data_IF_465697198888
#
_entry.id   IF_465697198888
#
_cell.length_a   1.000
_cell.length_b   1.000
_cell.length_c   1.000
_cell.angle_alpha   90.00
_cell.angle_beta   90.00
_cell.angle_gamma   90.00
#
_symmetry.space_group_name_H-M   'P 1'
#
loop_
_entity.id
_entity.type
_entity.pdbx_description
1 polymer ?
#
# COMPACT_ATOMS: atom_id res chain seq x y z
N UNK A 1 26.80 -7.93 39.04
CA UNK A 1 26.03 -7.12 39.80
C UNK A 1 24.80 -7.05 40.59
N UNK A 2 25.39 -6.65 41.85
CA UNK A 2 23.65 -7.05 42.72
C UNK A 2 22.47 -5.95 42.67
N UNK A 3 21.84 -6.55 41.83
CA UNK A 3 20.67 -5.28 40.83
C UNK A 3 19.26 -5.12 42.66
N UNK A 4 19.51 -3.56 42.61
CA UNK A 4 18.61 -3.78 43.85
C UNK A 4 17.18 -3.13 43.47
N UNK A 5 16.48 -3.15 44.48
CA UNK A 5 14.99 -3.19 43.33
C UNK A 5 14.46 -1.83 42.78
N UNK A 6 14.89 -1.16 43.17
CA UNK A 6 15.04 0.53 41.87
C UNK A 6 15.36 0.20 40.94
N UNK A 7 16.39 -0.30 41.14
CA UNK A 7 17.02 -0.86 39.30
C UNK A 7 16.22 -1.71 38.29
N UNK A 8 15.63 -2.89 39.53
CA UNK A 8 15.12 -4.23 38.74
C UNK A 8 13.61 -3.39 38.36
N UNK A 9 13.16 -2.14 39.16
CA UNK A 9 11.83 -1.54 38.79
C UNK A 9 11.79 -0.61 37.58
N UNK A 10 13.32 -0.08 37.00
CA UNK A 10 13.34 0.48 36.19
C UNK A 10 13.56 -0.30 35.03
N UNK A 11 14.11 -1.50 35.10
CA UNK A 11 14.27 -2.59 33.95
C UNK A 11 12.96 -3.07 33.50
N UNK A 12 11.38 -3.10 34.46
CA UNK A 12 9.96 -3.49 34.50
C UNK A 12 9.33 -2.80 33.35
N UNK A 13 10.08 -1.46 33.89
CA UNK A 13 9.42 -0.16 32.99
C UNK A 13 9.99 -0.31 31.51
N UNK A 14 11.09 -0.07 31.68
CA UNK A 14 11.87 -0.12 29.96
C UNK A 14 11.78 -1.35 29.15
N UNK A 15 11.53 -2.33 29.92
CA UNK A 15 11.21 -4.06 28.87
C UNK A 15 10.18 -4.66 29.28
N UNK A 16 8.60 -3.95 29.17
CA UNK A 16 7.61 -4.52 30.23
C UNK A 16 7.45 -5.92 29.52
N UNK A 17 6.64 -6.70 30.36
CA UNK A 17 6.21 -7.87 29.16
C UNK A 17 5.59 -7.96 28.00
N UNK A 18 5.55 -8.80 26.66
CA UNK A 18 5.46 -8.57 25.75
C UNK A 18 6.18 -7.61 24.75
N UNK A 19 7.21 -7.15 25.16
CA UNK A 19 8.60 -6.25 24.33
C UNK A 19 9.14 -7.20 23.91
N UNK A 20 9.17 -6.86 22.52
CA UNK A 20 9.93 -7.54 21.90
C UNK A 20 11.24 -7.04 21.31
N UNK A 21 12.39 -8.20 21.51
CA UNK A 21 13.65 -8.39 21.50
C UNK A 21 14.13 -9.11 20.29
N UNK A 22 15.48 -8.29 19.38
CA UNK A 22 16.43 -8.96 18.46
C UNK A 22 18.15 -8.78 19.52
N UNK A 23 18.21 -10.08 19.51
CA UNK A 23 19.45 -10.48 19.94
C UNK A 23 20.99 -9.91 19.17
N UNK A 24 21.25 -9.19 19.91
CA UNK A 24 23.03 -8.57 18.42
C UNK A 24 23.86 -9.63 18.72
N UNK A 25 24.61 -10.25 20.48
CA UNK A 25 25.63 -10.66 20.71
C UNK A 25 25.35 -11.43 22.05
N UNK A 26 26.13 -12.38 22.33
CA UNK A 26 25.86 -13.18 23.57
C UNK A 26 27.53 -13.53 23.46
N UNK A 27 28.77 -12.88 24.21
CA UNK A 27 29.95 -13.36 23.66
C UNK A 27 30.23 -14.12 25.00
N UNK A 28 29.67 -14.09 26.30
CA UNK A 28 30.25 -15.09 27.29
C UNK A 28 29.77 -16.26 28.16
N UNK A 29 28.69 -16.52 26.96
CA UNK A 29 27.82 -17.85 27.18
C UNK A 29 28.61 -18.58 26.80
N UNK A 30 28.76 -20.00 27.42
CA UNK A 30 29.25 -21.04 26.36
C UNK A 30 27.93 -21.92 25.42
N UNK A 31 26.95 -21.63 25.61
CA UNK A 31 25.54 -22.19 24.37
C UNK A 31 25.01 -21.03 24.06
N UNK A 32 25.73 -19.88 23.23
CA UNK A 32 24.74 -18.82 23.25
C UNK A 32 23.93 -18.88 21.87
N UNK A 33 22.65 -17.96 22.43
CA UNK A 33 22.13 -18.06 21.01
C UNK A 33 22.65 -17.23 20.04
N UNK A 34 21.65 -17.56 18.96
CA UNK A 34 22.38 -17.50 17.41
C UNK A 34 21.95 -15.35 17.51
N UNK A 35 23.06 -14.53 17.33
CA UNK A 35 22.87 -13.23 16.55
C UNK A 35 21.65 -12.59 15.60
N UNK A 36 20.67 -11.85 16.10
CA UNK A 36 19.65 -11.78 15.07
C UNK A 36 18.52 -12.59 15.45
N UNK A 37 18.22 -13.59 16.40
CA UNK A 37 17.58 -14.63 17.15
C UNK A 37 16.35 -13.54 17.51
N UNK A 38 15.32 -13.36 17.64
CA UNK A 38 13.78 -12.72 18.41
C UNK A 38 13.15 -13.42 19.00
N UNK A 39 12.45 -12.69 20.10
CA UNK A 39 12.24 -13.17 21.53
C UNK A 39 11.30 -12.28 22.05
N UNK A 40 10.59 -12.53 23.05
CA UNK A 40 9.54 -11.66 23.59
C UNK A 40 9.74 -11.96 24.90
N UNK A 41 9.89 -10.61 25.57
CA UNK A 41 10.32 -10.29 27.09
C UNK A 41 8.62 -10.80 27.77
N UNK A 42 8.86 -12.34 28.33
CA UNK A 42 7.71 -12.54 29.40
C UNK A 42 7.86 -11.70 31.10
N UNK A 43 8.99 -11.87 31.60
CA UNK A 43 8.82 -10.96 32.56
C UNK A 43 10.03 -10.47 33.16
N UNK A 44 10.44 -9.80 34.34
CA UNK A 44 11.96 -9.66 34.87
C UNK A 44 12.45 -10.24 36.37
N UNK A 45 13.05 -11.21 36.05
CA UNK A 45 13.18 -11.52 37.57
C UNK A 45 13.74 -10.92 38.72
N UNK A 46 14.29 -11.13 39.70
CA UNK A 46 14.17 -10.70 41.12
C UNK A 46 15.87 -10.09 40.66
N UNK A 47 16.70 -11.36 40.04
CA UNK A 47 17.97 -10.67 39.38
C UNK A 47 18.05 -9.63 38.36
N UNK A 48 17.31 -9.22 37.91
CA UNK A 48 17.26 -8.05 36.64
C UNK A 48 17.62 -8.68 35.56
N UNK A 49 16.63 -9.98 35.36
CA UNK A 49 17.63 -10.84 33.98
C UNK A 49 16.01 -10.53 33.59
N UNK A 50 16.27 -10.35 32.08
CA UNK A 50 15.57 -10.92 31.20
C UNK A 50 14.48 -12.19 30.92
N UNK A 51 13.78 -12.40 31.33
CA UNK A 51 13.23 -13.91 31.24
C UNK A 51 12.55 -13.76 29.66
N UNK A 52 13.11 -14.58 28.89
CA UNK A 52 12.47 -14.90 27.30
C UNK A 52 11.90 -15.70 26.72
N UNK A 53 11.01 -15.27 26.01
CA UNK A 53 10.49 -16.74 25.16
C UNK A 53 10.79 -16.36 24.07
N UNK A 54 11.25 -17.25 23.27
CA UNK A 54 12.03 -17.28 21.74
C UNK A 54 11.66 -18.22 20.77
N UNK A 55 11.58 -17.38 19.61
CA UNK A 55 10.57 -17.49 18.67
C UNK A 55 10.68 -18.77 18.01
N UNK A 56 12.26 -19.26 18.52
CA UNK A 56 12.55 -20.65 18.16
C UNK A 56 11.92 -21.76 18.97
N UNK A 57 11.84 -21.49 20.04
CA UNK A 57 11.12 -22.18 21.31
C UNK A 57 12.16 -22.26 22.75
N UNK A 58 13.76 -21.34 22.40
CA UNK A 58 14.27 -20.82 23.48
C UNK A 58 13.83 -20.42 24.61
N UNK A 59 14.37 -20.72 26.05
CA UNK A 59 13.92 -19.71 27.27
C UNK A 59 15.23 -19.22 28.00
N UNK A 60 16.42 -18.98 27.22
CA UNK A 60 17.96 -18.61 27.95
C UNK A 60 17.68 -16.55 27.64
N UNK A 61 17.65 -16.59 29.20
CA UNK A 61 17.26 -15.25 29.94
C UNK A 61 18.62 -14.48 29.36
N UNK A 62 18.17 -12.92 29.37
CA UNK A 62 19.03 -12.09 28.94
C UNK A 62 19.13 -11.02 30.05
N UNK A 63 20.58 -10.76 30.27
CA UNK A 63 21.64 -10.04 31.26
C UNK A 63 21.92 -8.89 31.05
N UNK A 64 21.14 -7.86 31.18
CA UNK A 64 21.46 -6.03 30.77
C UNK A 64 22.33 -5.68 31.09
N UNK A 65 23.66 -5.21 29.95
CA UNK A 65 24.86 -4.73 30.19
C UNK A 65 25.96 -5.87 30.09
N UNK A 66 25.27 -6.79 30.00
CA UNK A 66 26.48 -8.71 29.09
C UNK A 66 26.34 -8.85 28.23
N UNK A 67 24.54 -9.29 27.86
CA UNK A 67 24.22 -9.34 26.16
C UNK A 67 24.13 -7.99 25.76
N UNK A 68 23.84 -7.73 24.59
CA UNK A 68 23.57 -7.12 23.60
C UNK A 68 22.56 -7.59 22.86
N UNK A 69 21.91 -6.38 23.12
CA UNK A 69 20.26 -6.60 22.23
C UNK A 69 19.65 -5.04 21.85
N UNK A 70 18.54 -5.04 21.24
CA UNK A 70 17.55 -4.17 20.78
C UNK A 70 16.27 -4.53 21.23
N UNK A 71 15.63 -3.15 21.63
CA UNK A 71 13.99 -3.60 21.34
C UNK A 71 13.62 -3.33 19.59
N UNK A 72 12.88 -4.01 19.46
CA UNK A 72 12.30 -4.15 18.31
C UNK A 72 10.77 -3.80 18.08
N UNK A 73 9.92 -2.62 17.88
CA UNK A 73 8.99 -2.82 17.36
C UNK A 73 8.02 -3.98 16.53
N UNK A 74 6.98 -4.43 16.62
CA UNK A 74 6.37 -5.45 15.35
C UNK A 74 6.01 -3.92 14.45
N UNK A 75 5.90 -2.89 14.90
CA UNK A 75 5.28 -1.07 14.19
C UNK A 75 6.91 -0.90 13.87
N UNK A 76 7.69 -0.87 14.45
CA UNK A 76 9.22 -0.30 13.40
C UNK A 76 9.68 -1.06 12.45
N UNK A 77 9.48 -2.39 12.25
CA UNK A 77 9.87 -3.36 11.34
C UNK A 77 8.99 -3.30 10.06
N UNK A 78 7.54 -3.14 10.47
CA UNK A 78 6.95 -2.96 9.51
C UNK A 78 6.33 -1.57 8.88
N UNK A 79 6.80 -1.04 9.72
CA UNK A 79 6.79 0.37 8.88
C UNK A 79 7.83 1.07 8.53
N UNK A 80 9.13 0.07 8.88
CA UNK A 80 10.17 0.26 7.75
C UNK A 80 10.31 -0.82 6.59
N UNK A 81 9.53 -1.44 6.44
CA UNK A 81 9.24 -2.70 5.30
C UNK A 81 8.58 -1.98 4.44
N UNK A 82 7.52 -1.12 4.85
CA UNK A 82 6.14 -0.25 4.00
C UNK A 82 6.96 0.83 3.37
N UNK A 83 8.01 0.98 4.19
CA UNK A 83 8.29 2.23 3.52
C UNK A 83 9.61 1.88 2.61
N UNK A 84 10.04 1.04 2.32
CA UNK A 84 11.47 0.47 1.60
C UNK A 84 10.03 -0.09 0.62
N UNK A 85 9.03 -0.60 0.30
CA UNK A 85 8.51 -1.10 -0.61
C UNK A 85 8.09 -0.17 -1.13
N UNK A 86 7.46 0.56 -0.67
CA UNK A 86 6.70 1.89 -1.42
C UNK A 86 7.88 2.49 -2.21
N UNK A 87 9.03 2.82 -1.47
CA UNK A 87 10.02 2.79 -2.13
C UNK A 87 10.46 2.52 -3.49
N UNK A 88 10.46 1.20 -3.40
CA UNK A 88 10.93 0.46 -4.39
C UNK A 88 10.22 0.28 -6.07
N UNK A 89 8.47 0.43 -5.00
CA UNK A 89 7.27 0.78 -6.26
C UNK A 89 7.74 1.83 -6.83
N UNK A 90 7.67 3.16 -6.00
CA UNK A 90 7.50 4.04 -6.81
C UNK A 90 8.69 4.62 -7.67
N UNK A 91 9.92 4.02 -7.75
CA UNK A 91 11.20 3.56 -8.66
C UNK A 91 11.07 3.07 -9.38
N UNK A 92 10.42 1.81 -9.62
CA UNK A 92 10.27 0.96 -10.70
C UNK A 92 8.99 1.22 -11.18
N UNK A 93 8.33 2.13 -10.59
CA UNK A 93 6.76 2.19 -11.45
C UNK A 93 6.68 3.85 -11.77
N UNK A 94 7.28 5.04 -11.34
CA UNK A 94 7.34 6.20 -11.99
C UNK A 94 7.00 6.08 -13.43
N UNK A 95 5.51 7.07 -13.66
CA UNK A 95 4.69 8.20 -12.90
C UNK A 95 4.16 7.55 -11.88
N UNK A 96 3.69 6.69 -11.72
CA UNK A 96 2.96 5.68 -10.77
C UNK A 96 3.44 5.86 -9.22
N UNK A 97 2.95 6.06 -8.51
CA UNK A 97 3.69 5.86 -6.84
C UNK A 97 2.64 6.25 -5.84
N UNK A 98 2.97 5.57 -4.82
CA UNK A 98 2.07 4.95 -3.60
C UNK A 98 2.00 5.83 -2.50
N UNK A 99 1.19 6.68 -1.72
CA UNK A 99 0.95 6.68 -0.72
C UNK A 99 0.95 6.00 0.57
N UNK A 100 1.33 6.05 1.84
CA UNK A 100 1.01 4.87 3.04
C UNK A 100 0.32 6.47 3.65
N UNK A 101 -1.19 6.37 4.12
CA UNK A 101 -1.81 7.12 5.24
C UNK A 101 -1.76 7.03 6.55
N UNK A 102 -0.97 6.14 6.87
CA UNK A 102 -0.84 5.82 7.90
C UNK A 102 -1.60 5.26 9.55
N UNK A 103 -3.18 5.18 8.50
CA UNK A 103 -4.24 4.76 8.93
C UNK A 103 -4.28 3.34 8.88
N UNK A 104 -3.81 2.96 7.98
CA UNK A 104 -3.82 1.34 6.93
C UNK A 104 -4.46 1.24 5.46
N UNK A 105 -4.77 2.39 5.27
CA UNK A 105 -5.11 2.55 3.66
C UNK A 105 -3.70 2.93 3.05
N UNK A 106 -3.99 2.66 1.76
CA UNK A 106 -2.76 3.13 0.61
C UNK A 106 -3.58 3.87 -0.58
N UNK A 107 -2.96 4.48 -1.22
CA UNK A 107 -3.18 4.96 -2.37
C UNK A 107 -2.32 4.95 -3.42
N UNK A 108 -3.01 4.55 -4.25
CA UNK A 108 -1.78 4.73 -5.85
C UNK A 108 -2.20 5.65 -6.50
N UNK A 109 -1.11 6.48 -6.92
CA UNK A 109 -1.44 7.93 -7.58
C UNK A 109 -0.46 8.01 -9.11
N UNK A 110 -1.20 8.80 -9.86
CA UNK A 110 -0.48 9.18 -10.79
C UNK A 110 -0.22 10.45 -11.00
N UNK A 111 1.36 11.10 -11.14
CA UNK A 111 1.60 12.18 -10.60
C UNK A 111 1.63 13.67 -12.24
N UNK A 112 1.13 12.84 -13.11
CA UNK A 112 1.39 13.86 -14.77
C UNK A 112 -0.12 13.59 -15.55
N UNK A 113 0.09 14.80 -15.53
CA UNK A 113 -1.63 14.88 -16.59
C UNK A 113 -1.14 14.25 -17.98
N UNK A 114 0.04 14.05 -18.73
CA UNK A 114 0.40 14.11 -19.72
C UNK A 114 1.00 12.41 -19.99
N UNK A 115 1.46 11.40 -19.09
CA UNK A 115 0.92 9.95 -18.97
C UNK A 115 0.01 9.13 -19.44
N UNK A 116 -0.02 8.46 -20.36
CA UNK A 116 -1.18 8.01 -20.59
C UNK A 116 -2.35 8.69 -21.36
N UNK A 117 -2.32 10.18 -21.17
CA UNK A 117 -3.31 10.90 -22.06
C UNK A 117 -3.47 11.56 -23.29
N UNK A 118 -2.75 10.83 -24.12
CA UNK A 118 -2.71 10.42 -25.64
C UNK A 118 -3.68 9.66 -26.00
N UNK A 119 -4.06 8.47 -25.01
CA UNK A 119 -4.68 7.53 -25.26
C UNK A 119 -6.31 8.03 -25.43
N UNK A 120 -6.56 9.05 -24.06
CA UNK A 120 -7.93 9.70 -24.46
C UNK A 120 -7.93 10.92 -25.56
N UNK A 121 -6.89 11.58 -25.53
CA UNK A 121 -6.94 11.93 -26.61
C UNK A 121 -7.48 11.90 -28.19
N UNK A 122 -6.85 10.47 -28.34
CA UNK A 122 -7.07 9.62 -29.71
C UNK A 122 -8.68 9.19 -29.46
N UNK A 123 -9.09 9.53 -28.41
CA UNK A 123 -10.29 8.76 -28.37
C UNK A 123 -11.32 9.53 -28.24
N UNK A 124 -11.15 11.03 -27.97
CA UNK A 124 -11.46 12.34 -28.45
C UNK A 124 -11.31 12.50 -30.17
N UNK A 125 -10.57 12.61 -30.68
CA UNK A 125 -10.33 12.82 -32.04
C UNK A 125 -11.62 12.05 -33.08
N UNK A 126 -11.40 10.62 -32.24
CA UNK A 126 -12.11 9.47 -32.59
C UNK A 126 -13.72 9.66 -33.05
N UNK A 127 -14.31 10.07 -31.47
CA UNK A 127 -15.81 10.22 -31.61
C UNK A 127 -16.01 11.74 -32.25
N UNK A 128 -14.69 12.27 -32.80
CA UNK A 128 -15.01 13.87 -33.12
C UNK A 128 -15.16 15.36 -32.06
N UNK A 129 -15.02 14.38 -31.10
CA UNK A 129 -14.70 16.01 -29.62
C UNK A 129 -13.40 16.30 -30.14
N UNK A 130 -12.69 18.03 -29.48
CA UNK A 130 -11.74 18.12 -29.32
C UNK A 130 -11.25 17.87 -28.68
N UNK A 131 -9.79 17.94 -28.67
CA UNK A 131 -8.91 17.33 -27.67
C UNK A 131 -8.91 18.07 -26.33
N UNK A 132 -9.29 19.56 -26.73
CA UNK A 132 -9.21 20.28 -25.67
C UNK A 132 -10.35 21.59 -25.42
N UNK A 133 -11.23 21.42 -24.14
CA UNK A 133 -11.79 22.46 -24.03
C UNK A 133 -11.01 23.92 -24.18
N UNK A 134 -11.63 24.89 -24.93
CA UNK A 134 -10.48 26.08 -25.31
C UNK A 134 -9.41 26.11 -24.98
N UNK A 135 -8.36 25.28 -24.91
CA UNK A 135 -6.99 25.11 -25.18
C UNK A 135 -6.41 25.30 -23.28
N UNK A 136 -7.03 25.13 -22.71
CA UNK A 136 -6.79 24.95 -21.59
C UNK A 136 -7.22 23.52 -20.60
N UNK A 137 -7.96 23.03 -21.11
CA UNK A 137 -8.19 21.61 -20.27
C UNK A 137 -8.53 20.45 -21.36
N UNK A 138 -7.71 19.56 -20.96
CA UNK A 138 -8.05 18.38 -21.96
C UNK A 138 -9.60 18.18 -21.85
N UNK A 139 -10.60 17.73 -23.04
CA UNK A 139 -11.77 17.16 -23.10
C UNK A 139 -11.99 15.87 -22.07
N UNK A 140 -11.54 14.69 -22.10
CA UNK A 140 -11.10 13.48 -21.50
C UNK A 140 -9.77 13.12 -21.30
N UNK A 141 -9.76 12.41 -20.22
CA UNK A 141 -9.02 12.11 -19.29
C UNK A 141 -8.95 12.33 -18.00
N UNK A 142 -10.01 12.67 -17.39
CA UNK A 142 -10.21 13.19 -15.85
C UNK A 142 -10.79 11.72 -15.38
N UNK A 143 -10.67 12.24 -13.87
CA UNK A 143 -10.62 10.62 -13.16
C UNK A 143 -12.02 9.63 -13.05
N UNK A 144 -12.97 10.47 -13.92
CA UNK A 144 -14.01 8.86 -13.75
C UNK A 144 -13.61 8.55 -14.94
N UNK A 145 -13.32 8.66 -15.85
CA UNK A 145 -12.68 7.95 -17.17
C UNK A 145 -11.85 7.37 -17.02
N UNK A 146 -10.73 7.44 -16.13
CA UNK A 146 -9.37 7.31 -15.68
C UNK A 146 -10.44 5.59 -14.86
N UNK A 147 -11.29 6.28 -13.73
CA UNK A 147 -11.69 5.11 -13.05
C UNK A 147 -12.76 3.95 -13.87
N UNK A 148 -13.08 4.64 -14.97
CA UNK A 148 -14.07 3.32 -15.91
C UNK A 148 -12.82 2.59 -16.63
N UNK A 149 -12.13 3.26 -16.80
CA UNK A 149 -10.70 2.27 -17.93
C UNK A 149 -9.74 1.33 -17.53
N UNK A 150 -9.53 1.81 -15.74
CA UNK A 150 -9.31 0.81 -14.81
C UNK A 150 -10.25 -0.48 -14.17
N UNK A 151 -11.59 -0.13 -13.96
CA UNK A 151 -12.59 -1.18 -13.66
C UNK A 151 -12.45 -1.98 -15.29
N UNK A 152 -12.26 -1.19 -16.11
CA UNK A 152 -12.66 -2.54 -16.77
C UNK A 152 -11.02 -3.07 -16.98
N UNK A 153 -10.41 -2.57 -16.99
CA UNK A 153 -9.05 -3.16 -17.27
C UNK A 153 -8.66 -4.39 -16.61
N UNK A 154 -9.34 -3.98 -15.09
CA UNK A 154 -9.14 -5.18 -14.27
C UNK A 154 -10.70 -5.90 -14.13
N UNK A 155 -11.77 -6.25 -14.54
CA UNK A 155 -12.76 -6.44 -14.48
C UNK A 155 -13.10 -8.01 -14.06
N UNK A 156 -11.65 -8.72 -14.35
CA UNK A 156 -11.98 -10.44 -13.82
C UNK A 156 -10.88 -10.35 -12.13
N UNK A 157 -10.42 -9.09 -11.91
CA UNK A 157 -9.62 -8.84 -10.35
C UNK A 157 -10.74 -8.70 -9.33
N UNK A 158 -10.80 -9.69 -8.28
CA UNK A 158 -11.68 -10.94 -7.26
C UNK A 158 -11.51 -9.59 -6.18
N UNK A 159 -10.53 -8.55 -6.16
CA UNK A 159 -10.10 -7.79 -5.11
C UNK A 159 -10.94 -6.51 -5.78
N UNK A 160 -11.33 -6.41 -7.45
CA UNK A 160 -11.47 -5.15 -7.45
C UNK A 160 -12.70 -4.21 -6.50
N UNK A 161 -13.27 -5.07 -6.14
CA UNK A 161 -14.56 -4.11 -5.36
C UNK A 161 -13.64 -3.55 -3.71
N UNK A 162 -12.72 -4.14 -3.43
CA UNK A 162 -11.79 -3.15 -2.00
C UNK A 162 -11.53 -2.06 -2.74
N UNK A 163 -11.47 -1.20 -4.06
CA UNK A 163 -10.76 -0.25 -4.57
C UNK A 163 -11.76 0.57 -4.73
N UNK A 164 -11.64 2.20 -3.75
CA UNK A 164 -12.04 2.99 -4.01
C UNK A 164 -11.56 4.32 -4.62
N UNK A 165 -12.24 4.53 -5.72
CA UNK A 165 -11.97 5.73 -6.44
C UNK A 165 -11.99 7.34 -5.63
N UNK A 166 -10.98 8.26 -5.61
CA UNK A 166 -11.34 9.60 -5.48
C UNK A 166 -11.20 10.67 -7.14
N UNK A 167 -12.31 10.75 -7.87
CA UNK A 167 -12.03 11.13 -9.02
C UNK A 167 -12.10 12.89 -9.65
N UNK A 168 -12.41 13.55 -8.28
CA UNK A 168 -12.37 14.52 -7.97
C UNK A 168 -11.41 15.70 -7.80
N UNK A 169 -9.99 14.76 -7.60
CA UNK A 169 -8.77 14.74 -7.35
C UNK A 169 -7.94 15.71 -8.87
N UNK A 170 -8.46 15.48 -10.14
CA UNK A 170 -8.11 15.85 -11.02
C UNK A 170 -6.90 15.01 -11.55
N UNK A 171 -6.93 13.78 -11.14
CA UNK A 171 -5.88 13.01 -11.45
C UNK A 171 -6.47 11.49 -11.55
N UNK A 172 -5.80 9.96 -11.70
CA UNK A 172 -5.84 9.45 -11.11
C UNK A 172 -5.64 8.77 -9.30
N UNK A 173 -6.67 8.45 -9.04
CA UNK A 173 -6.31 8.10 -7.44
C UNK A 173 -7.21 7.29 -6.49
N UNK A 174 -6.82 6.27 -6.22
CA UNK A 174 -7.54 5.08 -6.09
C UNK A 174 -6.82 4.30 -5.04
N UNK A 175 -7.62 3.69 -3.40
CA UNK A 175 -7.13 3.46 -2.32
C UNK A 175 -7.83 1.84 -2.15
N UNK A 176 -6.70 1.58 -1.37
CA UNK A 176 -7.12 -0.05 -1.00
C UNK A 176 -6.57 -0.20 1.12
N UNK A 177 -6.97 -0.69 1.42
CA UNK A 177 -6.32 -1.51 2.76
C UNK A 177 -5.29 -2.24 3.20
N UNK A 178 -4.61 -2.70 1.36
CA UNK A 178 -3.59 -3.50 1.23
C UNK A 178 -2.43 -3.15 0.45
N UNK A 179 -1.53 -2.85 0.92
CA UNK A 179 -0.21 -2.43 -0.19
C UNK A 179 0.16 -3.45 -0.99
N UNK A 180 -0.04 -5.11 -0.57
CA UNK A 180 0.21 -5.71 -2.11
C UNK A 180 -0.75 -5.51 -3.15
N UNK A 181 -1.79 -5.18 -2.93
CA UNK A 181 -2.81 -5.15 -3.68
C UNK A 181 -2.55 -3.85 -4.55
N UNK A 182 -2.43 -2.76 -3.78
CA UNK A 182 -2.04 -1.37 -4.85
C UNK A 182 -0.37 -1.85 -5.44
N UNK A 183 0.64 -2.43 -4.76
CA UNK A 183 1.65 -3.06 -5.58
C UNK A 183 1.78 -3.66 -7.17
N UNK A 184 0.81 -4.95 -6.79
CA UNK A 184 -0.32 -5.46 -7.97
C UNK A 184 -0.69 -4.77 -9.22
N UNK A 185 -1.56 -3.97 -8.33
CA UNK A 185 -2.37 -3.33 -9.96
C UNK A 185 -1.69 -2.26 -10.28
N UNK A 186 -1.20 -1.35 -9.51
CA UNK A 186 -0.35 -0.19 -9.99
C UNK A 186 0.83 -1.03 -11.23
N UNK A 187 1.78 -1.82 -10.81
CA UNK A 187 3.02 -2.71 -11.49
C UNK A 187 2.00 -3.10 -13.17
N UNK A 188 0.86 -3.98 -12.74
CA UNK A 188 -0.10 -4.24 -13.97
C UNK A 188 -0.47 -3.25 -15.32
N UNK A 189 -1.11 -1.99 -14.55
CA UNK A 189 -1.69 -0.92 -14.85
C UNK A 189 -0.74 0.18 -15.52
N UNK A 190 0.86 -0.11 -14.99
CA UNK A 190 1.62 0.61 -15.63
C UNK A 190 1.81 -0.10 -16.81
N UNK A 191 2.15 -1.06 -16.74
CA UNK A 191 2.75 -1.86 -17.76
C UNK A 191 1.46 -1.86 -18.90
N UNK A 192 0.16 -1.62 -18.82
CA UNK A 192 -1.12 -1.47 -19.56
C UNK A 192 -0.43 -0.08 -20.09
N UNK A 193 -0.63 0.93 -19.55
CA UNK A 193 -0.10 2.24 -20.01
C UNK A 193 1.02 2.42 -20.99
N UNK A 194 2.01 1.82 -20.56
CA UNK A 194 3.44 1.63 -21.20
C UNK A 194 3.14 0.88 -22.66
N UNK A 195 2.23 0.13 -22.80
CA UNK A 195 1.59 -0.22 -24.29
C UNK A 195 0.55 0.50 -24.90
N UNK A 196 1.38 1.72 -25.31
CA UNK A 196 0.55 2.94 -25.63
C UNK A 196 -0.55 2.25 -26.84
N UNK A 197 -0.34 1.22 -28.02
CA UNK A 197 -1.04 1.28 -28.73
C UNK A 197 -2.43 -0.03 -28.20
N UNK A 198 -2.00 -0.56 -26.65
CA UNK A 198 -3.10 -1.52 -26.16
C UNK A 198 -4.01 -0.94 -25.43
N UNK A 199 -3.69 0.35 -24.79
CA UNK A 199 -3.92 1.28 -23.44
C UNK A 199 -5.07 2.28 -24.48
N UNK A 200 -4.68 2.46 -25.69
CA UNK A 200 -5.47 3.44 -26.75
C UNK A 200 -6.80 2.04 -26.66
N UNK A 201 -6.75 1.50 -27.65
CA UNK A 201 -7.77 0.41 -27.13
C UNK A 201 -8.42 0.32 -26.67
N UNK A 202 -7.96 0.11 -25.39
CA UNK A 202 -8.62 -0.41 -23.74
C UNK A 202 -9.40 1.02 -23.88
N UNK A 203 -8.68 2.26 -23.75
CA UNK A 203 -9.71 3.58 -23.36
C UNK A 203 -10.69 3.72 -24.32
N UNK A 204 -10.39 3.60 -25.59
CA UNK A 204 -11.56 3.74 -26.52
C UNK A 204 -12.63 2.74 -26.32
N UNK A 205 -12.50 1.20 -26.08
CA UNK A 205 -13.64 0.50 -25.96
C UNK A 205 -13.95 0.51 -24.48
N UNK A 206 -13.84 1.08 -23.35
CA UNK A 206 -13.94 1.51 -22.08
C UNK A 206 -15.34 2.70 -21.92
N UNK A 207 -14.77 3.18 -22.69
CA UNK A 207 -15.84 4.78 -22.61
C UNK A 207 -16.54 4.67 -23.55
N UNK A 208 -16.85 3.71 -24.63
CA UNK A 208 -17.92 3.45 -25.64
C UNK A 208 -18.83 2.87 -24.96
N UNK A 209 -18.71 1.59 -24.09
CA UNK A 209 -19.28 0.44 -23.81
C UNK A 209 -20.16 1.86 -22.41
N UNK A 210 -19.32 2.35 -21.34
CA UNK A 210 -19.79 3.32 -20.61
C UNK A 210 -20.96 4.18 -21.00
N UNK A 211 -20.40 4.64 -22.31
CA UNK A 211 -21.11 5.81 -22.77
C UNK A 211 -22.38 5.22 -23.00
N UNK A 212 -22.76 4.06 -23.72
CA UNK A 212 -23.56 3.21 -24.26
C UNK A 212 -24.74 2.77 -23.14
N UNK A 213 -24.38 1.94 -21.95
CA UNK A 213 -24.95 1.65 -20.32
C UNK A 213 -25.72 2.80 -20.37
N UNK A 214 -25.03 4.15 -19.98
CA UNK A 214 -25.46 5.55 -19.64
C UNK A 214 -26.77 5.66 -20.70
N UNK A 215 -26.60 5.57 -21.82
CA UNK A 215 -27.61 5.78 -22.91
C UNK A 215 -28.86 4.90 -22.85
N UNK A 216 -28.92 3.52 -22.46
CA UNK A 216 -29.75 2.85 -22.19
C UNK A 216 -30.14 2.86 -20.97
N UNK A 217 -29.93 3.15 -19.78
CA UNK A 217 -30.53 3.68 -18.73
C UNK A 217 -31.37 5.00 -18.80
N UNK A 218 -31.12 6.00 -19.37
CA UNK A 218 -32.04 6.71 -19.53
C UNK A 218 -33.04 6.44 -20.52
N UNK A 219 -32.99 5.80 -21.82
CA UNK A 219 -33.89 5.35 -22.54
C UNK A 219 -35.43 4.50 -21.39
N UNK A 220 -34.40 4.07 -20.86
CA UNK A 220 -35.53 2.79 -19.79
C UNK A 220 -36.29 3.81 -19.01
N UNK A 221 -35.39 4.56 -17.63
CA UNK A 221 -36.18 6.01 -17.16
C UNK A 221 -37.16 6.50 -17.49
N UNK A 222 -36.89 7.14 -18.95
CA UNK A 222 -37.68 7.93 -19.61
C UNK A 222 -39.08 7.10 -20.20
N UNK A 223 -38.81 5.80 -20.22
CA UNK A 223 -39.61 4.55 -21.11
C UNK A 223 -40.64 4.33 -19.76
N UNK A 224 -39.58 4.30 -18.34
CA UNK A 224 -41.24 3.93 -17.27
C UNK A 224 -42.07 5.18 -16.97
N UNK A 225 -41.58 6.43 -17.22
CA UNK A 225 -42.20 7.92 -16.46
C UNK A 225 -43.48 8.05 -17.56
N UNK A 226 -43.15 7.31 -18.77
CA UNK A 226 -44.08 7.95 -19.84
C UNK A 226 -45.39 6.61 -19.23
N UNK A 227 -45.25 5.53 -19.30
CA UNK A 227 -45.93 4.23 -18.95
C UNK A 227 -47.21 4.28 -17.41
N UNK A 228 -46.52 5.42 -16.91
CA UNK A 228 -47.12 5.72 -15.14
C UNK A 228 -48.49 6.58 -15.47
#
# INVERSE_FOLDING_TARGET
MVYNEKKVELLRQRYPKGTRICLDSMENDPFPIPPGSKGTVDFIDDAGNLIMKWDSGGSLSLIPGEDKFHTISQEGTEEINIKERIKAFDKANSPLYIVDHDDGRFSLCLQLKEYGQEAFNAYAEEIGDPVTEDGQFYTHGNGYEWETVFRRAFADEPNLSKIYFDCEAGGFFCYADSLSLMEDLGSRFKAMIDDTEGFANLVSSALKEANQDQIEEITEEVQMDMSM
#
